data_IF_118891034085
#
_entry.id   IF_118891034085
#
_cell.length_a   1.000
_cell.length_b   1.000
_cell.length_c   1.000
_cell.angle_alpha   90.00
_cell.angle_beta   90.00
_cell.angle_gamma   90.00
#
_symmetry.space_group_name_H-M   'P 1'
#
loop_
_entity.id
_entity.type
_entity.pdbx_description
1 polymer ?
#
# COMPACT_ATOMS: atom_id res chain seq x y z
N UNK A 1 21.32 29.08 -0.68
CA UNK A 1 20.40 29.82 -0.86
C UNK A 1 18.96 29.29 -0.73
N UNK A 2 18.32 30.33 0.02
CA UNK A 2 16.79 29.47 0.57
C UNK A 2 15.53 29.62 -1.00
N UNK A 3 15.36 28.02 -1.46
CA UNK A 3 14.61 28.05 -2.19
C UNK A 3 13.17 27.77 -1.62
N UNK A 4 13.32 28.33 -0.27
CA UNK A 4 12.06 27.93 0.67
C UNK A 4 11.13 29.18 0.62
N UNK A 5 11.73 30.36 -0.27
CA UNK A 5 11.05 31.40 0.18
C UNK A 5 11.20 32.02 -1.05
N UNK A 6 10.39 31.56 -2.22
CA UNK A 6 10.13 32.27 -3.84
C UNK A 6 8.89 32.15 -4.14
N UNK A 7 8.55 32.96 -4.91
CA UNK A 7 7.07 32.97 -5.57
C UNK A 7 7.51 32.10 -6.52
N UNK A 8 6.20 31.53 -7.06
CA UNK A 8 5.90 30.27 -7.30
C UNK A 8 5.68 30.78 -9.04
N UNK A 9 6.83 29.70 -10.08
CA UNK A 9 6.96 30.27 -11.02
C UNK A 9 6.11 30.84 -12.07
N UNK A 10 5.70 31.53 -12.90
CA UNK A 10 4.70 31.68 -13.96
C UNK A 10 5.09 30.77 -15.31
N UNK A 11 4.58 29.89 -15.92
CA UNK A 11 4.59 29.69 -17.02
C UNK A 11 3.34 29.59 -17.81
N UNK A 12 3.74 30.42 -19.36
CA UNK A 12 3.19 30.88 -20.05
C UNK A 12 1.81 31.72 -19.56
N UNK A 13 2.12 32.90 -18.92
CA UNK A 13 1.37 33.94 -18.06
C UNK A 13 1.33 35.11 -19.15
N UNK A 14 0.40 36.00 -19.11
CA UNK A 14 0.84 37.36 -19.65
C UNK A 14 0.72 38.20 -18.82
N UNK A 15 2.12 39.45 -19.12
CA UNK A 15 2.98 39.99 -18.24
C UNK A 15 2.13 41.18 -17.08
N UNK A 16 0.79 41.01 -18.08
CA UNK A 16 0.04 42.44 -17.20
C UNK A 16 -0.84 41.43 -15.91
N UNK A 17 -0.55 40.17 -15.72
CA UNK A 17 -1.37 39.24 -14.81
C UNK A 17 -0.61 38.88 -13.83
N UNK A 18 1.26 38.71 -13.79
CA UNK A 18 2.27 38.64 -12.89
C UNK A 18 2.31 38.95 -11.69
N UNK A 19 1.87 40.51 -11.73
CA UNK A 19 1.38 40.87 -9.96
C UNK A 19 0.69 40.59 -9.49
N UNK A 20 -0.58 40.07 -10.19
CA UNK A 20 -1.94 39.88 -9.28
C UNK A 20 -1.69 37.95 -8.93
N UNK A 21 -0.99 37.67 -9.95
CA UNK A 21 -0.48 36.17 -9.36
C UNK A 21 0.72 35.41 -8.48
N UNK A 22 1.57 36.95 -8.23
CA UNK A 22 2.31 36.39 -6.97
C UNK A 22 1.42 35.86 -5.80
N UNK A 23 1.94 34.28 -5.69
CA UNK A 23 1.69 33.57 -4.89
C UNK A 23 2.99 33.03 -4.29
N UNK A 24 3.37 32.99 -3.31
CA UNK A 24 4.14 32.23 -2.50
C UNK A 24 4.14 30.70 -3.07
N UNK A 25 5.80 30.66 -2.76
CA UNK A 25 5.53 28.87 -2.89
C UNK A 25 4.80 28.26 -2.27
N UNK A 26 4.25 26.64 -2.19
CA UNK A 26 3.36 25.80 -1.40
C UNK A 26 4.45 24.89 -0.69
N UNK A 27 5.98 24.86 -1.04
CA UNK A 27 7.44 24.51 -0.24
C UNK A 27 6.86 25.37 0.80
N UNK A 28 6.61 25.09 1.99
CA UNK A 28 6.40 25.49 3.38
C UNK A 28 7.76 25.75 4.39
N UNK A 29 8.19 26.28 4.78
CA UNK A 29 9.31 26.72 5.77
C UNK A 29 9.25 25.58 6.69
N UNK A 30 10.40 24.66 6.56
CA UNK A 30 10.92 23.47 7.27
C UNK A 30 9.57 22.29 6.75
N UNK A 31 9.78 22.19 5.34
CA UNK A 31 8.91 20.92 4.80
C UNK A 31 9.42 19.43 4.79
N UNK A 32 10.64 19.52 4.80
CA UNK A 32 11.13 18.50 4.58
C UNK A 32 11.41 18.08 6.47
N UNK A 33 11.68 18.67 7.65
CA UNK A 33 11.34 18.32 8.79
C UNK A 33 9.94 17.97 8.96
N UNK A 34 9.03 18.98 8.75
CA UNK A 34 7.48 18.32 8.71
C UNK A 34 7.15 17.11 8.09
N UNK A 35 7.39 16.67 6.49
CA UNK A 35 7.39 15.79 6.36
C UNK A 35 8.22 14.43 7.09
N UNK A 36 9.40 14.54 7.67
CA UNK A 36 9.81 13.65 8.22
C UNK A 36 9.06 13.19 9.57
N UNK A 37 8.49 14.36 10.56
CA UNK A 37 7.76 14.59 11.62
C UNK A 37 6.32 13.83 11.63
N UNK A 38 5.64 14.03 10.07
CA UNK A 38 4.18 12.96 9.54
C UNK A 38 4.44 11.63 9.24
N UNK A 39 5.83 11.79 8.95
CA UNK A 39 6.14 10.00 8.52
C UNK A 39 6.27 9.17 9.92
N UNK A 40 7.26 9.65 11.01
CA UNK A 40 7.50 9.08 12.31
C UNK A 40 6.24 8.82 13.00
N UNK A 41 5.51 9.86 12.86
CA UNK A 41 3.83 9.72 13.41
C UNK A 41 2.88 9.27 13.12
N UNK A 42 2.94 8.90 11.93
CA UNK A 42 2.30 8.42 10.99
C UNK A 42 1.94 7.26 11.27
N UNK A 43 3.25 6.25 11.04
CA UNK A 43 3.62 5.23 10.97
C UNK A 43 4.19 4.43 12.44
N UNK A 44 4.43 5.30 13.55
CA UNK A 44 4.10 4.96 14.40
C UNK A 44 2.61 4.79 15.35
N UNK A 45 1.32 5.09 14.75
CA UNK A 45 0.26 5.02 15.24
C UNK A 45 -0.33 3.99 14.17
N UNK A 46 0.44 3.92 12.95
CA UNK A 46 -0.35 2.83 11.85
C UNK A 46 0.26 1.36 12.33
N UNK A 47 0.91 1.26 13.19
CA UNK A 47 2.01 0.19 13.70
C UNK A 47 1.37 -0.05 15.25
N UNK A 48 1.06 0.65 16.21
CA UNK A 48 0.55 0.66 17.15
C UNK A 48 -0.94 0.70 17.64
N UNK A 49 -1.14 -0.72 17.05
CA UNK A 49 -2.21 -1.58 16.45
C UNK A 49 -2.84 -2.71 17.36
N UNK A 50 -1.88 -2.97 18.21
CA UNK A 50 -2.14 -3.89 19.49
C UNK A 50 -1.25 -5.28 19.22
N UNK A 51 -0.80 -5.05 18.29
CA UNK A 51 0.04 -6.60 17.83
C UNK A 51 1.35 -6.41 18.21
N UNK A 52 2.03 -5.23 18.38
CA UNK A 52 3.27 -4.93 18.93
C UNK A 52 2.90 -3.93 20.17
N UNK A 53 3.96 -3.88 21.00
CA UNK A 53 4.76 -3.27 22.07
C UNK A 53 5.15 -1.90 22.00
N UNK A 54 4.70 -1.48 20.84
CA UNK A 54 5.51 0.50 20.33
C UNK A 54 5.72 1.46 21.18
N UNK A 55 7.25 1.82 21.30
CA UNK A 55 7.97 2.76 22.15
C UNK A 55 7.71 3.64 20.99
N UNK A 56 7.49 5.01 21.88
CA UNK A 56 6.98 6.39 20.79
C UNK A 56 8.48 6.39 20.41
N UNK A 57 8.80 7.20 19.01
CA UNK A 57 9.81 7.73 18.49
C UNK A 57 10.66 8.66 19.36
N UNK A 58 10.07 9.20 19.91
CA UNK A 58 10.82 10.32 21.04
C UNK A 58 11.29 9.58 22.69
N UNK A 59 10.94 8.77 22.99
CA UNK A 59 11.80 7.59 23.86
C UNK A 59 12.62 6.79 23.06
N UNK A 60 12.34 6.04 22.36
CA UNK A 60 13.27 5.87 21.42
C UNK A 60 14.53 6.26 21.26
N UNK A 61 14.34 7.47 20.36
CA UNK A 61 15.69 8.84 20.37
C UNK A 61 16.63 8.96 21.28
N UNK A 62 15.63 9.13 22.71
CA UNK A 62 16.53 9.81 23.52
C UNK A 62 17.23 7.95 24.22
N UNK A 63 16.86 6.98 24.10
CA UNK A 63 17.88 5.67 24.61
C UNK A 63 19.03 5.54 23.38
N UNK A 64 18.53 6.36 22.23
CA UNK A 64 19.55 6.24 21.15
C UNK A 64 20.52 6.87 21.43
N UNK A 65 20.38 7.94 21.74
CA UNK A 65 21.32 9.44 22.30
C UNK A 65 21.99 9.32 23.56
N UNK A 66 21.18 8.63 24.46
CA UNK A 66 22.31 8.19 25.77
C UNK A 66 22.87 6.76 25.69
N UNK A 67 22.39 6.02 24.47
CA UNK A 67 23.30 4.65 23.63
C UNK A 67 24.88 5.49 23.18
N UNK A 68 24.86 6.41 22.34
CA UNK A 68 25.34 7.22 21.49
C UNK A 68 26.89 7.55 22.61
N UNK A 69 25.97 8.23 23.46
CA UNK A 69 27.36 9.16 24.69
C UNK A 69 27.96 7.50 25.93
N UNK A 70 27.28 6.62 25.96
CA UNK A 70 28.20 5.43 26.64
C UNK A 70 28.77 4.79 25.56
N UNK A 71 28.67 4.87 24.51
CA UNK A 71 29.50 4.26 23.00
C UNK A 71 28.96 2.73 22.84
N UNK A 72 27.46 2.48 23.30
CA UNK A 72 26.47 1.33 23.44
C UNK A 72 25.32 1.33 23.52
N UNK A 73 24.42 1.60 22.21
CA UNK A 73 23.29 1.55 21.46
C UNK A 73 22.72 0.56 21.82
N UNK A 74 23.25 -0.78 21.49
CA UNK A 74 22.29 -1.80 21.49
C UNK A 74 22.47 -1.88 22.93
N UNK A 75 23.35 -2.23 23.52
CA UNK A 75 23.05 -2.78 25.24
C UNK A 75 21.96 -1.34 25.92
N UNK A 76 22.00 -0.57 25.60
CA UNK A 76 20.72 0.72 26.19
C UNK A 76 19.58 0.38 26.10
N UNK A 77 19.05 -0.39 24.15
CA UNK A 77 18.15 -0.27 24.07
C UNK A 77 18.12 -1.87 24.33
N UNK A 78 18.59 -2.98 24.44
CA UNK A 78 18.23 -3.84 24.97
C UNK A 78 17.68 -4.28 26.65
N UNK A 79 18.75 -3.07 27.27
CA UNK A 79 17.94 -2.59 28.87
C UNK A 79 17.12 -2.48 29.12
N UNK A 80 16.44 -1.75 27.76
CA UNK A 80 14.92 -0.70 27.86
C UNK A 80 14.37 -1.73 27.12
N UNK A 81 14.00 -3.19 27.04
CA UNK A 81 13.05 -4.07 26.96
C UNK A 81 12.38 -3.92 25.08
N UNK A 82 13.58 -3.49 24.16
CA UNK A 82 13.46 -3.48 23.29
C UNK A 82 14.24 -4.73 22.28
N UNK A 83 13.19 -5.45 21.62
CA UNK A 83 13.58 -6.55 20.87
C UNK A 83 13.89 -6.13 19.45
N UNK A 84 13.37 -5.52 18.97
CA UNK A 84 13.61 -4.67 17.34
C UNK A 84 13.24 -3.31 17.62
N UNK A 85 14.10 -2.58 16.32
CA UNK A 85 14.18 -1.14 15.61
C UNK A 85 13.96 -1.31 14.68
N UNK A 86 12.24 0.01 14.12
CA UNK A 86 11.90 0.20 13.03
C UNK A 86 12.78 1.27 12.69
N UNK A 87 13.36 1.39 11.63
CA UNK A 87 13.26 2.63 11.04
C UNK A 87 12.94 3.13 9.89
N UNK A 88 12.99 4.23 9.57
CA UNK A 88 12.03 4.64 8.16
C UNK A 88 12.66 6.23 7.56
N UNK A 89 12.98 5.92 6.15
CA UNK A 89 14.10 6.74 5.42
C UNK A 89 13.45 6.97 4.25
N UNK A 90 12.71 8.30 3.66
CA UNK A 90 12.95 9.35 2.78
C UNK A 90 13.36 9.14 1.73
N UNK A 91 13.34 7.64 0.93
CA UNK A 91 14.69 8.03 -0.38
C UNK A 91 14.59 9.10 -1.37
N UNK A 92 13.41 9.53 -1.51
CA UNK A 92 13.06 10.12 -2.12
C UNK A 92 12.13 11.17 -2.38
N UNK A 93 11.87 12.82 -2.51
CA UNK A 93 11.18 13.63 -2.54
C UNK A 93 10.96 14.04 -4.10
N UNK A 94 9.89 13.96 -4.70
CA UNK A 94 9.63 15.34 -6.18
C UNK A 94 8.41 16.33 -5.62
N UNK A 95 9.01 17.35 -5.78
CA UNK A 95 7.86 18.17 -5.92
C UNK A 95 8.31 19.83 -6.68
N UNK A 96 7.15 19.99 -7.57
CA UNK A 96 7.08 21.02 -8.86
C UNK A 96 6.40 21.84 -8.87
N UNK A 97 6.03 22.94 -8.51
CA UNK A 97 5.07 23.94 -9.00
C UNK A 97 5.42 25.36 -9.72
N UNK A 98 3.89 24.81 -10.71
CA UNK A 98 4.17 26.46 -11.45
C UNK A 98 2.58 27.23 -11.43
N UNK A 99 2.32 27.96 -11.90
CA UNK A 99 0.99 29.03 -12.26
C UNK A 99 1.31 28.94 -13.71
N UNK A 100 0.29 28.41 -14.24
CA UNK A 100 -0.40 28.71 -15.57
C UNK A 100 -2.08 29.28 -16.05
N UNK A 101 -1.49 30.05 -17.21
CA UNK A 101 -2.51 30.41 -17.64
C UNK A 101 -3.54 29.58 -18.94
N UNK A 102 -4.32 29.57 -18.33
CA UNK A 102 -5.81 28.71 -19.41
C UNK A 102 -6.66 29.59 -20.34
N UNK A 103 -6.68 29.54 -21.51
CA UNK A 103 -7.90 30.23 -22.25
C UNK A 103 -9.26 29.09 -22.57
N UNK A 104 -10.17 29.70 -21.80
CA UNK A 104 -11.30 28.81 -22.11
C UNK A 104 -12.66 29.41 -23.40
N UNK A 105 -11.97 28.23 -24.53
CA UNK A 105 -12.32 28.84 -25.67
C UNK A 105 -13.54 28.69 -25.60
N UNK A 106 -14.46 27.54 -24.86
CA UNK A 106 -15.96 26.80 -24.79
C UNK A 106 -16.45 27.97 -23.62
N UNK A 107 -16.30 29.41 -22.97
CA UNK A 107 -16.74 29.32 -22.33
C UNK A 107 -16.78 31.33 -23.10
N UNK A 108 -17.94 31.93 -23.32
CA UNK A 108 -18.11 33.16 -23.40
C UNK A 108 -18.88 34.17 -22.72
N UNK A 109 -18.07 35.15 -22.13
CA UNK A 109 -18.77 35.97 -20.77
C UNK A 109 -19.10 37.63 -21.53
N UNK A 110 -20.43 37.90 -21.84
CA UNK A 110 -20.55 39.50 -21.61
C UNK A 110 -19.96 40.05 -20.81
N UNK A 111 -18.83 40.80 -20.77
CA UNK A 111 -18.97 41.91 -19.90
C UNK A 111 -20.29 42.73 -19.80
N UNK A 112 -20.70 43.74 -18.76
CA UNK A 112 -21.81 43.82 -18.03
C UNK A 112 -21.87 45.93 -17.93
N UNK A 113 -20.33 46.14 -18.38
CA UNK A 113 -20.08 47.38 -18.19
C UNK A 113 -19.73 47.92 -19.57
N UNK A 114 -19.38 46.86 -20.89
CA UNK A 114 -19.05 47.34 -22.23
C UNK A 114 -20.23 46.37 -22.91
N UNK A 115 -21.04 45.53 -22.82
CA UNK A 115 -21.75 44.19 -23.24
C UNK A 115 -20.53 43.44 -24.43
N UNK A 116 -19.39 43.62 -24.16
CA UNK A 116 -18.75 43.04 -25.20
C UNK A 116 -18.73 41.67 -24.55
N UNK A 117 -18.52 40.23 -25.71
CA UNK A 117 -17.72 39.01 -25.38
C UNK A 117 -16.65 38.81 -25.64
N UNK A 118 -16.75 38.19 -23.95
CA UNK A 118 -14.69 37.79 -24.65
C UNK A 118 -14.96 36.14 -23.73
N UNK A 119 -13.88 35.80 -24.06
CA UNK A 119 -12.96 34.29 -23.67
C UNK A 119 -12.53 34.47 -22.26
N UNK A 120 -12.85 33.77 -21.04
CA UNK A 120 -12.41 33.84 -19.83
C UNK A 120 -10.95 33.63 -19.80
N UNK A 121 -9.57 34.28 -19.58
CA UNK A 121 -8.36 33.00 -19.24
C UNK A 121 -8.82 32.91 -17.54
N UNK A 122 -8.64 31.24 -17.06
CA UNK A 122 -8.62 30.92 -16.00
C UNK A 122 -6.84 30.95 -15.28
N UNK A 123 -6.45 30.65 -14.32
CA UNK A 123 -5.42 30.52 -13.86
C UNK A 123 -5.51 29.85 -12.96
N UNK A 124 -4.43 28.93 -13.02
CA UNK A 124 -4.39 27.38 -11.70
C UNK A 124 -2.73 27.56 -11.56
N UNK A 125 -2.99 27.30 -10.19
CA UNK A 125 -1.68 26.42 -9.98
C UNK A 125 -1.75 24.70 -10.15
N UNK A 126 -0.66 24.37 -10.34
CA UNK A 126 0.29 22.91 -10.29
C UNK A 126 0.75 22.90 -9.75
N UNK A 127 0.77 21.89 -8.85
CA UNK A 127 1.59 21.27 -7.97
C UNK A 127 1.75 20.11 -8.40
N UNK A 128 2.87 19.40 -8.86
CA UNK A 128 3.28 18.05 -9.06
C UNK A 128 4.21 17.48 -7.97
N UNK A 129 3.87 16.36 -7.71
CA UNK A 129 4.56 15.87 -5.79
C UNK A 129 4.57 13.97 -5.99
N UNK A 130 5.13 13.70 -5.34
CA UNK A 130 6.17 12.38 -4.94
C UNK A 130 6.78 11.82 -4.01
N UNK A 131 6.29 10.67 -3.84
CA UNK A 131 7.59 10.35 -2.42
C UNK A 131 7.45 9.16 -1.98
N UNK A 132 8.84 8.74 -1.81
CA UNK A 132 9.63 7.05 -1.35
C UNK A 132 9.67 6.87 0.01
N UNK A 133 9.26 6.10 0.42
CA UNK A 133 10.02 5.43 1.90
C UNK A 133 10.47 4.06 2.21
N UNK A 134 11.55 3.99 2.38
CA UNK A 134 12.14 2.31 2.81
C UNK A 134 11.83 2.48 4.32
N UNK A 135 11.37 1.34 4.69
CA UNK A 135 11.68 0.61 6.17
C UNK A 135 12.58 -0.36 6.37
N UNK A 136 13.06 -0.63 7.86
CA UNK A 136 14.45 -1.58 8.25
C UNK A 136 13.46 -1.69 9.48
N UNK A 137 13.26 -3.57 9.72
CA UNK A 137 13.28 -4.05 10.50
C UNK A 137 14.00 -4.36 10.87
N UNK A 138 15.12 -4.20 12.44
CA UNK A 138 16.28 -4.80 12.51
C UNK A 138 16.07 -4.91 14.11
N UNK A 139 16.58 -6.50 13.96
CA UNK A 139 16.67 -7.08 15.46
C UNK A 139 17.72 -6.05 16.34
N UNK A 140 17.54 -5.89 17.55
CA UNK A 140 18.28 -5.49 18.73
C UNK A 140 19.97 -6.32 18.79
N UNK A 141 18.98 -7.58 19.58
CA UNK A 141 19.74 -8.72 19.78
C UNK A 141 21.07 -9.22 18.77
N UNK A 142 20.72 -9.51 17.98
CA UNK A 142 21.40 -9.97 16.98
C UNK A 142 21.94 -9.21 16.16
N UNK A 143 21.47 -7.78 15.87
CA UNK A 143 22.06 -7.13 14.66
C UNK A 143 21.66 -7.18 13.20
N UNK A 144 20.56 -8.09 13.07
CA UNK A 144 19.63 -8.65 11.86
C UNK A 144 18.64 -8.43 11.00
N UNK A 145 18.27 -7.76 9.94
CA UNK A 145 17.81 -6.98 8.98
C UNK A 145 16.66 -8.42 9.17
N UNK A 146 15.76 -8.16 9.88
CA UNK A 146 14.49 -8.99 10.03
C UNK A 146 13.65 -8.77 8.57
N UNK A 147 13.04 -7.66 8.23
CA UNK A 147 12.42 -7.01 7.40
C UNK A 147 13.05 -5.91 6.86
N UNK A 148 12.43 -5.96 4.83
CA UNK A 148 12.83 -4.12 4.54
C UNK A 148 12.33 -4.49 3.66
N UNK A 149 11.20 -3.23 3.17
CA UNK A 149 10.52 -2.48 2.18
C UNK A 149 10.82 -1.38 1.60
N UNK A 150 10.39 -1.05 0.14
CA UNK A 150 10.43 0.13 -0.51
C UNK A 150 8.55 0.65 -1.14
N UNK A 151 8.28 1.64 -0.53
CA UNK A 151 7.12 2.06 -1.20
C UNK A 151 7.07 2.92 -1.84
N UNK A 152 6.39 3.25 -3.43
CA UNK A 152 6.65 4.66 -3.91
C UNK A 152 5.37 4.88 -4.68
N UNK A 153 5.21 6.49 -4.50
CA UNK A 153 3.48 6.58 -4.57
C UNK A 153 3.35 6.87 -6.23
N UNK A 154 4.76 7.06 -7.25
CA UNK A 154 4.62 7.70 -8.42
C UNK A 154 4.22 8.80 -8.52
N UNK A 155 3.97 9.49 -9.79
CA UNK A 155 3.69 11.33 -10.28
C UNK A 155 2.08 11.73 -9.33
N UNK A 156 2.10 12.36 -8.64
CA UNK A 156 0.23 12.86 -8.25
C UNK A 156 0.33 14.37 -8.93
N UNK A 157 -0.57 14.76 -9.49
CA UNK A 157 -0.59 15.82 -9.86
C UNK A 157 -1.96 17.00 -9.05
N UNK A 158 -1.83 17.94 -8.40
CA UNK A 158 -2.95 18.77 -8.18
C UNK A 158 -3.44 20.43 -8.91
N UNK A 159 -4.23 20.41 -9.38
CA UNK A 159 -4.71 21.35 -9.76
C UNK A 159 -5.59 22.37 -8.90
N UNK A 160 -4.76 23.73 -9.08
CA UNK A 160 -6.08 24.85 -8.00
C UNK A 160 -6.45 25.82 -8.71
N UNK A 161 -7.08 26.13 -8.94
CA UNK A 161 -7.74 27.74 -9.25
C UNK A 161 -7.48 28.79 -8.56
N UNK A 162 -6.88 29.88 -8.99
CA UNK A 162 -6.35 30.84 -8.48
C UNK A 162 -7.28 31.97 -8.49
N UNK A 163 -7.84 32.15 -9.78
CA UNK A 163 -8.29 33.34 -10.23
C UNK A 163 -8.94 33.11 -11.96
N UNK A 164 -9.79 34.15 -12.35
CA UNK A 164 -10.20 34.44 -13.84
C UNK A 164 -10.08 35.66 -13.93
N UNK A 165 -10.02 36.37 -15.21
CA UNK A 165 -10.57 37.50 -16.13
C UNK A 165 -11.95 37.78 -15.53
N UNK A 166 -12.52 39.14 -15.16
CA UNK A 166 -13.62 39.48 -15.03
C UNK A 166 -14.17 40.01 -15.80
N UNK A 167 -13.39 40.69 -16.82
CA UNK A 167 -14.08 41.50 -18.06
C UNK A 167 -13.29 41.27 -19.47
N UNK A 168 -13.60 42.05 -20.29
CA UNK A 168 -12.88 41.81 -21.79
C UNK A 168 -12.15 42.57 -21.59
N UNK A 169 -11.30 43.53 -20.62
CA UNK A 169 -10.19 44.38 -20.38
C UNK A 169 -9.62 43.64 -19.80
N UNK A 170 -9.88 42.23 -19.04
CA UNK A 170 -8.68 41.94 -18.53
C UNK A 170 -8.58 41.97 -17.05
N UNK A 171 -9.23 42.53 -16.57
CA UNK A 171 -9.41 42.91 -14.78
C UNK A 171 -9.55 41.26 -14.53
N UNK A 172 -8.45 40.97 -13.38
CA UNK A 172 -8.06 39.40 -12.56
C UNK A 172 -9.35 39.88 -11.53
N UNK A 173 -9.97 38.61 -11.70
CA UNK A 173 -11.06 38.28 -10.21
C UNK A 173 -10.40 36.76 -9.43
N UNK A 174 -9.39 37.30 -7.99
CA UNK A 174 -9.17 36.10 -7.05
C UNK A 174 -10.02 35.48 -6.78
N UNK A 175 -9.42 33.88 -6.95
CA UNK A 175 -10.47 32.88 -6.06
C UNK A 175 -9.99 32.34 -4.39
N UNK A 176 -10.54 32.43 -3.89
CA UNK A 176 -10.03 32.54 -2.07
C UNK A 176 -10.02 31.00 -2.17
N UNK A 177 -9.90 29.92 -3.24
CA UNK A 177 -8.98 28.11 -2.67
C UNK A 177 -7.82 28.55 -1.96
N UNK A 178 -8.08 27.66 -0.62
CA UNK A 178 -6.43 27.70 0.04
C UNK A 178 -5.46 27.13 -1.13
N UNK A 179 -4.52 27.10 -1.29
CA UNK A 179 -3.41 26.10 -1.53
C UNK A 179 -2.66 25.11 -0.59
N UNK A 180 -2.88 24.16 -1.22
CA UNK A 180 -1.88 22.96 -0.37
C UNK A 180 -0.59 23.28 -0.07
N UNK A 181 -0.11 23.27 0.64
CA UNK A 181 1.18 22.90 1.20
C UNK A 181 1.66 21.69 0.63
N UNK A 182 2.92 21.58 0.27
CA UNK A 182 3.68 20.29 -0.20
C UNK A 182 3.61 19.17 0.96
N UNK A 183 4.72 20.13 2.21
CA UNK A 183 4.29 19.39 3.36
C UNK A 183 2.80 18.36 3.70
N UNK A 184 1.68 18.88 3.31
CA UNK A 184 0.60 18.24 3.40
C UNK A 184 0.43 17.07 2.29
N UNK A 185 0.76 17.46 0.95
CA UNK A 185 0.30 16.78 -0.21
C UNK A 185 1.26 15.60 0.47
N UNK A 186 2.61 15.76 0.56
CA UNK A 186 3.18 14.38 0.80
C UNK A 186 2.97 14.06 1.66
N UNK A 187 2.61 14.32 2.92
CA UNK A 187 1.24 13.78 4.36
C UNK A 187 0.91 12.97 3.94
N UNK A 188 0.04 12.88 2.40
CA UNK A 188 -0.78 12.09 2.37
C UNK A 188 -0.64 10.70 1.94
N UNK A 189 0.62 10.81 1.15
CA UNK A 189 1.14 9.97 0.06
C UNK A 189 1.49 8.70 1.35
N UNK A 190 2.41 9.68 2.45
CA UNK A 190 2.95 8.78 3.29
C UNK A 190 1.94 8.20 4.32
N UNK A 191 0.73 9.03 4.78
CA UNK A 191 -0.35 8.05 5.55
C UNK A 191 -0.77 6.83 4.73
N UNK A 192 -0.72 6.94 3.28
CA UNK A 192 -0.63 5.59 2.37
C UNK A 192 0.15 4.51 2.85
N UNK A 193 1.20 4.68 3.07
CA UNK A 193 2.45 3.62 2.87
C UNK A 193 2.63 3.07 4.59
N UNK A 194 1.98 4.17 5.40
CA UNK A 194 1.64 3.81 6.69
C UNK A 194 0.82 2.74 6.92
N UNK A 195 -0.16 2.56 6.47
CA UNK A 195 -1.36 1.59 6.42
C UNK A 195 -0.49 0.35 5.61
N UNK A 196 0.38 0.56 4.42
CA UNK A 196 0.99 -0.67 3.94
C UNK A 196 1.88 -1.28 4.54
N UNK A 197 2.66 -0.46 4.78
CA UNK A 197 3.83 -1.18 6.27
C UNK A 197 3.14 -1.73 7.70
N UNK A 198 1.84 -1.32 8.32
CA UNK A 198 1.28 -1.54 9.09
C UNK A 198 0.75 -3.37 8.41
N UNK A 199 0.34 -3.15 7.36
CA UNK A 199 -0.26 -4.72 6.92
C UNK A 199 0.80 -5.69 6.49
N UNK A 200 1.99 -5.20 5.78
CA UNK A 200 3.41 -5.82 6.07
C UNK A 200 3.55 -6.94 6.98
N UNK A 201 3.77 -5.78 8.14
CA UNK A 201 4.14 -5.92 9.36
C UNK A 201 3.33 -6.91 10.61
N UNK A 202 1.89 -7.17 10.21
CA UNK A 202 1.08 -7.14 11.31
C UNK A 202 0.43 -8.83 10.90
N UNK A 203 0.41 -9.54 11.47
CA UNK A 203 0.02 -10.74 11.16
C UNK A 203 -1.48 -10.60 10.81
N UNK A 204 -2.18 -11.36 9.77
CA UNK A 204 -3.40 -10.66 8.68
C UNK A 204 -3.63 -12.02 8.22
N UNK A 205 -4.87 -12.31 8.13
CA UNK A 205 -5.39 -13.42 7.12
C UNK A 205 -5.66 -13.02 5.63
N UNK A 206 -5.26 -13.68 4.96
CA UNK A 206 -5.34 -13.67 3.33
C UNK A 206 -6.04 -14.64 2.75
N UNK A 207 -7.11 -14.35 1.86
CA UNK A 207 -8.23 -14.43 1.36
C UNK A 207 -7.65 -14.79 0.28
N UNK A 208 -7.03 -16.31 -0.40
CA UNK A 208 -6.74 -16.81 -1.94
C UNK A 208 -8.27 -17.44 -2.75
N UNK A 209 -8.83 -16.74 -4.06
CA UNK A 209 -9.57 -17.76 -4.81
C UNK A 209 -8.69 -18.69 -5.42
N UNK A 210 -9.94 -19.97 -5.74
CA UNK A 210 -9.48 -20.07 -6.61
C UNK A 210 -10.62 -20.26 -7.49
N UNK A 211 -10.39 -20.62 -9.24
CA UNK A 211 -11.64 -20.21 -10.44
C UNK A 211 -11.67 -21.66 -10.66
N UNK A 212 -12.83 -22.22 -10.35
CA UNK A 212 -13.56 -23.14 -10.91
C UNK A 212 -13.56 -23.93 -12.85
N UNK A 213 -12.93 -24.55 -13.11
CA UNK A 213 -12.55 -25.08 -14.71
C UNK A 213 -13.88 -24.87 -15.31
N UNK A 214 -14.96 -24.54 -16.38
CA UNK A 214 -15.77 -24.64 -16.77
C UNK A 214 -16.47 -26.27 -16.62
N UNK A 215 -17.45 -27.00 -17.18
CA UNK A 215 -18.20 -28.26 -17.40
C UNK A 215 -17.93 -28.02 -19.27
N UNK A 216 -17.17 -28.70 -19.25
CA UNK A 216 -16.59 -28.60 -20.64
C UNK A 216 -15.63 -29.57 -21.21
N UNK A 217 -16.38 -30.63 -22.17
CA UNK A 217 -17.16 -31.07 -22.93
C UNK A 217 -18.32 -30.93 -21.23
N UNK A 218 -20.08 -30.40 -21.73
CA UNK A 218 -21.22 -30.29 -20.91
C UNK A 218 -21.38 -31.69 -20.15
N UNK A 219 -21.65 -32.12 -19.19
CA UNK A 219 -22.23 -32.97 -18.61
C UNK A 219 -23.63 -32.44 -17.85
N UNK A 220 -24.62 -33.36 -18.18
CA UNK A 220 -25.80 -32.77 -17.14
C UNK A 220 -25.66 -32.73 -15.48
N UNK A 221 -25.46 -33.85 -15.12
CA UNK A 221 -25.12 -33.95 -13.87
C UNK A 221 -24.12 -32.97 -12.98
N UNK A 222 -23.14 -32.68 -13.43
CA UNK A 222 -22.83 -31.60 -12.66
C UNK A 222 -23.12 -30.42 -12.90
N UNK A 223 -24.02 -29.74 -13.53
CA UNK A 223 -24.71 -28.57 -13.30
C UNK A 223 -25.19 -28.28 -11.80
N UNK A 224 -25.88 -29.31 -11.12
CA UNK A 224 -25.72 -29.69 -9.60
C UNK A 224 -24.85 -29.35 -8.42
N UNK A 225 -23.91 -30.00 -9.40
CA UNK A 225 -22.15 -29.43 -8.45
C UNK A 225 -21.86 -28.15 -8.14
N UNK A 226 -21.97 -27.86 -9.59
CA UNK A 226 -21.77 -26.76 -9.76
C UNK A 226 -22.57 -25.42 -8.99
N UNK A 227 -24.08 -25.71 -9.26
CA UNK A 227 -25.28 -24.80 -8.24
C UNK A 227 -24.91 -25.28 -6.45
N UNK A 228 -24.29 -26.67 -5.76
CA UNK A 228 -24.34 -26.79 -4.61
C UNK A 228 -22.98 -25.95 -4.31
N UNK A 229 -21.69 -25.55 -5.29
CA UNK A 229 -20.71 -24.76 -4.65
C UNK A 229 -21.12 -23.66 -4.44
N UNK A 230 -22.06 -22.94 -5.44
CA UNK A 230 -22.96 -21.05 -5.39
C UNK A 230 -23.68 -21.63 -3.76
N UNK A 231 -24.12 -22.36 -3.43
CA UNK A 231 -25.10 -22.70 -2.29
C UNK A 231 -24.18 -22.80 -0.92
N UNK A 232 -23.11 -23.05 -0.91
CA UNK A 232 -21.62 -23.17 -0.18
C UNK A 232 -21.59 -24.61 0.39
N UNK A 233 -22.51 -25.66 -0.28
CA UNK A 233 -22.56 -27.07 0.10
C UNK A 233 -21.60 -27.82 -0.73
N UNK A 234 -20.13 -27.00 0.06
CA UNK A 234 -18.61 -28.22 -0.75
C UNK A 234 -18.68 -29.23 -0.70
N UNK A 235 -19.10 -30.24 0.36
CA UNK A 235 -19.30 -31.17 0.50
C UNK A 235 -19.96 -32.18 -0.10
N UNK A 236 -20.71 -31.53 -1.15
CA UNK A 236 -21.48 -32.23 -1.70
C UNK A 236 -21.35 -31.89 -3.16
N UNK A 237 -21.12 -30.53 -3.28
CA UNK A 237 -20.36 -30.67 -4.59
C UNK A 237 -19.01 -31.23 -4.59
N UNK A 238 -18.32 -31.49 -4.14
CA UNK A 238 -17.30 -32.67 -3.57
C UNK A 238 -17.30 -33.83 -4.14
N UNK A 239 -18.30 -34.57 -3.56
CA UNK A 239 -19.01 -35.59 -4.29
C UNK A 239 -19.12 -35.82 -5.30
N UNK A 240 -19.84 -35.18 -5.71
CA UNK A 240 -20.38 -35.16 -7.00
C UNK A 240 -19.50 -34.80 -8.00
N UNK A 241 -18.68 -34.06 -7.93
CA UNK A 241 -17.47 -33.72 -8.94
C UNK A 241 -16.48 -34.93 -8.94
N UNK A 242 -16.19 -35.87 -7.83
CA UNK A 242 -15.11 -36.74 -7.72
C UNK A 242 -15.71 -37.99 -8.40
N UNK A 243 -17.32 -38.13 -8.24
CA UNK A 243 -17.58 -39.54 -8.75
C UNK A 243 -17.97 -39.49 -10.33
N UNK A 244 -18.18 -37.94 -10.88
CA UNK A 244 -18.31 -38.02 -12.36
C UNK A 244 -16.87 -37.89 -12.37
N UNK A 245 -15.56 -37.32 -11.93
CA UNK A 245 -14.26 -38.01 -12.47
C UNK A 245 -14.19 -39.39 -12.41
N UNK A 246 -14.22 -39.89 -11.76
CA UNK A 246 -14.08 -41.20 -11.49
C UNK A 246 -14.87 -42.01 -12.44
N UNK A 247 -16.19 -41.45 -12.59
CA UNK A 247 -16.90 -42.54 -13.59
C UNK A 247 -16.47 -42.11 -15.48
N UNK A 248 -15.85 -41.40 -15.48
CA UNK A 248 -15.56 -40.53 -16.97
C UNK A 248 -14.45 -40.26 -17.06
N UNK A 249 -13.59 -39.62 -16.70
CA UNK A 249 -12.11 -39.38 -16.74
C UNK A 249 -12.63 -37.90 -17.07
N UNK A 250 -13.35 -37.00 -16.91
CA UNK A 250 -14.16 -35.79 -17.20
C UNK A 250 -13.02 -34.61 -16.00
N UNK A 251 -12.00 -34.20 -17.10
CA UNK A 251 -10.89 -33.19 -16.52
C UNK A 251 -11.65 -32.27 -15.68
N UNK A 252 -12.45 -31.50 -16.07
CA UNK A 252 -12.65 -30.05 -15.33
C UNK A 252 -13.26 -30.67 -14.07
N UNK A 253 -14.03 -32.05 -13.77
CA UNK A 253 -14.81 -32.66 -12.49
C UNK A 253 -13.47 -33.13 -11.51
N UNK A 254 -12.59 -33.56 -12.34
CA UNK A 254 -11.47 -33.79 -11.35
C UNK A 254 -10.39 -32.30 -10.72
N UNK A 255 -10.41 -31.58 -11.62
CA UNK A 255 -9.94 -30.43 -10.69
C UNK A 255 -10.43 -29.46 -10.36
N UNK A 256 -11.86 -29.04 -10.41
CA UNK A 256 -12.80 -28.36 -9.55
C UNK A 256 -12.61 -29.73 -8.08
N UNK A 257 -13.01 -30.77 -8.24
CA UNK A 257 -13.18 -31.72 -6.70
C UNK A 257 -10.93 -31.50 -6.04
N UNK A 258 -10.24 -30.77 -6.95
CA UNK A 258 -8.97 -30.36 -5.74
C UNK A 258 -9.01 -29.75 -5.20
N UNK A 259 -9.65 -28.71 -6.18
CA UNK A 259 -9.86 -27.29 -4.83
C UNK A 259 -11.06 -27.70 -4.13
N UNK A 260 -11.66 -28.36 -4.07
CA UNK A 260 -12.88 -28.65 -2.91
C UNK A 260 -11.61 -29.07 -1.68
N UNK A 261 -11.24 -30.57 -2.47
CA UNK A 261 -10.63 -31.31 -1.23
C UNK A 261 -9.82 -30.27 -0.62
N UNK A 262 -8.47 -29.65 -1.01
CA UNK A 262 -7.68 -28.19 -0.51
C UNK A 262 -8.85 -27.61 0.39
N UNK A 263 -9.64 -26.92 -0.40
CA UNK A 263 -10.38 -26.15 0.81
C UNK A 263 -10.89 -26.33 1.86
N UNK A 264 -11.21 -27.54 1.89
CA UNK A 264 -11.70 -28.18 3.31
C UNK A 264 -10.82 -28.90 4.02
N UNK A 265 -9.47 -28.98 3.89
CA UNK A 265 -7.92 -29.01 4.28
C UNK A 265 -7.38 -30.58 4.18
N UNK A 266 -8.18 -31.12 2.96
CA UNK A 266 -7.34 -32.55 2.66
C UNK A 266 -6.18 -32.05 1.45
N UNK A 267 -5.51 -31.73 2.26
CA UNK A 267 -3.98 -31.54 1.35
C UNK A 267 -3.60 -32.36 0.22
N UNK A 268 -2.88 -33.74 0.56
CA UNK A 268 -2.82 -34.76 0.14
C UNK A 268 -4.23 -35.22 -0.63
N UNK A 269 -4.92 -35.02 -0.55
CA UNK A 269 -5.48 -35.95 -1.44
C UNK A 269 -5.84 -35.03 -3.28
N UNK A 270 -5.82 -33.53 -2.38
CA UNK A 270 -6.07 -32.21 -3.58
C UNK A 270 -4.63 -32.53 -4.38
N UNK A 271 -3.10 -32.58 -3.68
CA UNK A 271 -2.18 -32.86 -4.45
C UNK A 271 -1.94 -34.15 -5.38
N UNK A 272 -2.68 -35.31 -5.08
CA UNK A 272 -2.83 -36.84 -5.43
C UNK A 272 -3.51 -36.42 -7.11
N UNK A 273 -5.16 -35.50 -6.81
CA UNK A 273 -5.60 -35.83 -7.86
C UNK A 273 -5.17 -34.35 -9.35
N UNK A 274 -4.72 -33.27 -8.59
CA UNK A 274 -4.45 -32.67 -9.35
C UNK A 274 -2.55 -32.62 -9.97
N UNK A 275 -2.10 -33.62 -9.69
CA UNK A 275 -1.07 -33.92 -10.46
C UNK A 275 -1.45 -35.67 -10.70
N UNK A 276 -2.56 -36.58 -10.71
CA UNK A 276 -2.73 -37.58 -11.43
C UNK A 276 -3.34 -36.87 -12.82
N UNK A 277 -4.28 -35.93 -12.55
CA UNK A 277 -4.78 -35.26 -13.94
C UNK A 277 -3.33 -34.41 -14.90
N UNK A 278 -2.88 -34.10 -14.28
CA UNK A 278 -1.21 -33.64 -15.26
C UNK A 278 -0.88 -34.93 -16.18
N UNK A 279 -0.24 -36.24 -15.35
CA UNK A 279 0.39 -37.01 -15.38
C UNK A 279 -0.55 -38.07 -16.58
N UNK A 280 -1.56 -37.93 -16.25
CA UNK A 280 -2.35 -38.84 -17.13
C UNK A 280 -3.21 -38.35 -18.29
N UNK A 281 -3.28 -36.71 -18.63
CA UNK A 281 -4.04 -36.22 -19.24
C UNK A 281 -3.50 -35.16 -19.53
N UNK A 282 -2.13 -34.62 -19.42
CA UNK A 282 -1.70 -33.51 -20.07
C UNK A 282 -2.04 -32.08 -19.35
N UNK A 283 -3.07 -32.08 -18.43
CA UNK A 283 -3.84 -30.82 -18.15
C UNK A 283 -2.53 -29.71 -17.04
N UNK A 284 -2.21 -28.95 -18.05
CA UNK A 284 -0.90 -28.00 -17.70
C UNK A 284 -1.68 -26.81 -17.05
N UNK A 285 -3.44 -26.56 -16.67
CA UNK A 285 -3.68 -26.19 -15.79
C UNK A 285 -3.82 -26.58 -14.60
N UNK A 286 -4.16 -28.36 -14.26
CA UNK A 286 -4.07 -28.83 -13.45
C UNK A 286 -2.53 -28.87 -12.47
N UNK A 287 -1.55 -28.55 -13.36
CA UNK A 287 -0.28 -28.75 -12.98
C UNK A 287 0.38 -27.29 -12.06
N UNK A 288 -0.41 -26.53 -12.98
CA UNK A 288 -0.19 -24.80 -12.40
C UNK A 288 -1.23 -25.12 -10.95
N UNK A 289 -2.30 -25.69 -10.75
CA UNK A 289 -2.99 -25.64 -9.68
C UNK A 289 -2.51 -26.06 -8.33
N UNK A 290 -1.98 -27.49 -8.74
CA UNK A 290 -0.71 -28.21 -7.81
C UNK A 290 0.04 -27.49 -7.22
N UNK A 291 0.85 -26.93 -8.15
CA UNK A 291 2.06 -25.60 -7.58
C UNK A 291 1.13 -24.53 -7.25
N UNK A 292 0.29 -24.15 -7.22
CA UNK A 292 -0.13 -23.28 -6.46
C UNK A 292 -0.82 -23.43 -5.11
N UNK A 293 -1.52 -24.57 -4.52
CA UNK A 293 -1.50 -25.19 -3.71
C UNK A 293 -0.32 -25.41 -3.05
N UNK A 294 0.76 -25.82 -3.13
CA UNK A 294 1.54 -26.01 -2.45
C UNK A 294 2.17 -25.02 -2.43
N UNK A 295 2.18 -23.73 -2.80
CA UNK A 295 2.79 -22.28 -2.26
C UNK A 295 2.26 -21.69 -0.80
N UNK A 296 0.83 -22.14 -1.55
CA UNK A 296 -0.34 -21.43 -0.16
C UNK A 296 0.14 -22.49 1.18
N UNK A 297 0.16 -24.10 1.21
CA UNK A 297 0.14 -24.51 2.32
C UNK A 297 1.96 -23.93 3.11
N UNK A 298 2.56 -23.95 2.01
CA UNK A 298 4.07 -23.39 2.64
C UNK A 298 4.43 -21.85 3.03
N UNK A 299 3.15 -21.01 2.42
CA UNK A 299 3.38 -19.92 2.92
C UNK A 299 2.36 -20.14 4.51
N UNK A 300 1.40 -20.74 4.58
CA UNK A 300 0.29 -21.18 5.58
C UNK A 300 1.50 -21.70 6.95
N UNK A 301 2.29 -22.76 6.53
CA UNK A 301 3.16 -23.21 7.55
C UNK A 301 4.15 -22.38 7.83
N UNK A 302 5.06 -21.85 7.29
CA UNK A 302 5.85 -20.16 7.48
C UNK A 302 5.53 -19.21 8.75
N UNK A 303 4.09 -18.97 8.19
CA UNK A 303 3.13 -17.83 8.98
C UNK A 303 3.10 -18.64 10.33
N UNK A 304 2.31 -20.03 10.15
CA UNK A 304 1.99 -21.22 11.20
C UNK A 304 3.68 -21.74 12.45
N UNK A 305 4.42 -21.49 11.58
CA UNK A 305 5.68 -21.69 12.65
C UNK A 305 6.36 -20.29 13.37
N UNK A 306 6.21 -19.23 12.59
CA UNK A 306 6.43 -17.80 13.16
C UNK A 306 5.35 -17.39 14.34
N UNK A 307 4.24 -18.02 13.85
CA UNK A 307 3.41 -17.66 15.28
C UNK A 307 3.43 -18.41 16.31
N UNK A 308 4.38 -19.86 16.01
CA UNK A 308 4.12 -20.69 17.20
C UNK A 308 5.75 -20.53 17.57
N UNK A 309 6.60 -19.82 17.04
CA UNK A 309 7.87 -19.60 17.29
C UNK A 309 7.59 -18.81 18.87
N UNK A 310 7.39 -17.86 18.63
CA UNK A 310 6.31 -16.56 19.60
C UNK A 310 6.35 -17.05 20.79
N UNK A 311 5.24 -18.53 21.23
CA UNK A 311 4.62 -19.08 21.80
C UNK A 311 5.73 -19.90 22.90
N UNK A 312 6.85 -20.36 22.34
CA UNK A 312 8.28 -21.21 22.41
C UNK A 312 8.68 -20.29 23.81
N UNK A 313 8.96 -19.14 23.26
CA UNK A 313 10.38 -17.90 23.33
C UNK A 313 9.27 -17.24 24.72
N UNK A 314 8.35 -17.28 24.66
CA UNK A 314 7.11 -16.97 25.73
C UNK A 314 7.18 -18.08 26.96
N UNK A 315 7.54 -19.13 26.92
CA UNK A 315 7.35 -20.45 27.71
C UNK A 315 9.03 -21.05 28.02
N UNK A 316 9.96 -20.84 27.75
CA UNK A 316 11.27 -21.02 27.85
C UNK A 316 12.04 -19.55 28.85
N UNK A 317 11.51 -18.50 28.90
CA UNK A 317 11.95 -17.45 29.56
C UNK A 317 11.19 -18.08 31.42
N UNK A 318 10.26 -18.91 31.62
CA UNK A 318 9.80 -19.46 32.82
C UNK A 318 10.65 -20.35 33.28
N UNK A 319 11.49 -20.83 33.18
CA UNK A 319 12.41 -21.96 33.39
C UNK A 319 14.12 -22.29 33.91
N UNK A 320 14.93 -21.51 33.15
CA UNK A 320 16.24 -21.00 33.32
C UNK A 320 16.84 -20.37 33.31
N UNK A 321 16.81 -19.49 34.68
CA UNK A 321 18.18 -19.49 35.01
C UNK A 321 18.74 -20.15 36.24
N UNK A 322 19.58 -20.84 35.37
CA UNK A 322 20.84 -21.95 36.05
C UNK A 322 22.13 -21.68 35.23
N UNK A 323 23.13 -20.69 35.59
CA UNK A 323 24.39 -20.99 35.03
C UNK A 323 24.67 -20.25 34.59
N UNK A 324 26.16 -19.57 34.99
CA UNK A 324 27.18 -18.99 34.30
C UNK A 324 27.26 -17.66 33.41
#
# INVERSE_FOLDING_TARGET
PSFWNSYIPLRSVEEKYRESLRVWSGLDFNASSRVSQIASNTIYTAIDNGFFKVISPKVTDAYVLVGQDSGNVRTTLMNSDIDAILTTEITSVYYDEYIYQNLEKSVTITDTSTNTKFNPYYFYLMQTYGVSIQYTLTDVENNVIIATDTFSSGMHEKKTLLGKTKNSKGDFEKSWYSVSSASSLIGDLIIHFSNQIRDELSPHYVSIDFAFMGNKPKVKSLQDAYKAVNNGQYKVALRMFSDEYRRSGHIPAGYNSAILEFTMGNYEEAYAIAMELYNRYGSTDALQLYYKMKNIEETEKQATDQINSDKKTAETKQSDLVGF
#
